data_IF_095085836214
#
_entry.id   IF_095085836214
#
_cell.length_a   1.000
_cell.length_b   1.000
_cell.length_c   1.000
_cell.angle_alpha   90.00
_cell.angle_beta   90.00
_cell.angle_gamma   90.00
#
_symmetry.space_group_name_H-M   'P 1'
#
loop_
_entity.id
_entity.type
_entity.pdbx_description
1 polymer ?
#
# COMPACT_ATOMS: atom_id res chain seq x y z
N UNK A 1 -5.14 -16.00 10.94
CA UNK A 1 -5.58 -14.54 10.01
C UNK A 1 -5.14 -13.75 9.64
N UNK A 2 -5.14 -13.43 8.33
CA UNK A 2 -4.30 -12.08 8.00
C UNK A 2 -4.69 -11.05 8.59
N UNK A 3 -3.91 -10.25 9.43
CA UNK A 3 -3.84 -9.16 10.01
C UNK A 3 -4.75 -7.62 9.27
N UNK A 4 -4.23 -7.97 7.92
CA UNK A 4 -5.03 -7.12 6.95
C UNK A 4 -6.81 -7.00 6.75
N UNK A 5 -7.09 -8.56 7.85
CA UNK A 5 -9.00 -8.39 7.49
C UNK A 5 -9.53 -7.81 8.79
N UNK A 6 -8.37 -7.15 9.91
CA UNK A 6 -8.94 -6.13 11.05
C UNK A 6 -8.79 -4.78 10.38
N UNK A 7 -10.40 -4.11 10.33
CA UNK A 7 -10.19 -2.78 9.94
C UNK A 7 -9.46 -1.87 11.27
N UNK A 8 -9.32 -1.89 12.19
CA UNK A 8 -8.46 -1.46 13.47
C UNK A 8 -7.13 -1.53 13.10
N UNK A 9 -6.67 -2.77 12.85
CA UNK A 9 -5.28 -3.14 12.83
C UNK A 9 -5.27 -2.10 11.29
N UNK A 10 -5.69 -2.21 9.84
CA UNK A 10 -5.34 -1.36 8.49
C UNK A 10 -5.46 -0.17 8.87
N UNK A 11 -6.50 0.18 9.64
CA UNK A 11 -6.22 1.77 10.08
C UNK A 11 -5.29 2.68 11.22
N UNK A 12 -4.44 1.70 12.00
CA UNK A 12 -3.35 1.63 12.64
C UNK A 12 -1.96 1.67 12.19
N UNK A 13 -1.95 0.72 11.26
CA UNK A 13 -1.29 0.79 10.53
C UNK A 13 -1.01 1.70 9.24
N UNK A 14 -1.96 2.40 8.42
CA UNK A 14 -1.81 3.38 8.07
C UNK A 14 -1.09 4.81 9.20
N UNK A 15 -2.08 5.17 10.55
CA UNK A 15 -1.87 6.28 10.59
C UNK A 15 -0.44 6.21 10.72
N UNK A 16 0.59 4.72 11.20
CA UNK A 16 1.75 5.14 11.68
C UNK A 16 2.90 5.04 10.24
N UNK A 17 2.24 4.59 8.96
CA UNK A 17 3.10 4.55 7.98
C UNK A 17 2.82 6.19 7.24
N UNK A 18 1.68 6.90 7.35
CA UNK A 18 1.75 8.14 6.86
C UNK A 18 1.86 9.17 7.93
N UNK A 19 1.92 8.69 9.49
CA UNK A 19 2.58 9.54 10.53
C UNK A 19 1.37 10.65 10.04
N UNK A 20 -0.30 10.23 10.26
CA UNK A 20 -0.95 11.19 10.73
C UNK A 20 -1.83 10.00 11.80
N UNK A 21 -2.24 10.22 12.83
CA UNK A 21 -3.17 9.88 13.86
C UNK A 21 -4.40 10.04 14.00
N UNK A 22 -4.78 11.74 13.18
CA UNK A 22 -6.41 11.79 12.73
C UNK A 22 -6.61 10.90 11.95
N UNK A 23 -6.15 10.11 11.00
CA UNK A 23 -6.75 9.34 9.92
C UNK A 23 -7.73 8.41 10.50
N UNK A 24 -8.87 8.53 9.34
CA UNK A 24 -9.89 7.42 9.54
C UNK A 24 -10.03 6.68 8.21
N UNK A 25 -10.68 5.56 8.59
CA UNK A 25 -10.90 4.56 7.47
C UNK A 25 -12.56 4.64 7.90
N UNK A 26 -13.30 4.18 6.40
CA UNK A 26 -15.07 3.32 6.30
C UNK A 26 -14.28 1.92 6.46
N UNK A 27 -14.61 1.46 7.70
CA UNK A 27 -14.23 -0.07 7.75
C UNK A 27 -15.41 -0.89 7.20
N UNK A 28 -16.23 -0.29 6.75
CA UNK A 28 -17.59 -1.19 5.90
C UNK A 28 -16.78 -1.20 4.36
N UNK A 29 -15.79 -0.77 4.20
CA UNK A 29 -15.18 -0.94 2.62
C UNK A 29 -13.94 -1.66 2.38
N UNK A 30 -13.59 -2.06 3.95
CA UNK A 30 -12.19 -3.07 3.80
C UNK A 30 -12.49 -4.10 3.11
N UNK A 31 -11.59 -4.31 1.86
CA UNK A 31 -11.62 -5.60 0.91
C UNK A 31 -10.21 -6.10 1.26
N UNK A 32 -10.22 -7.34 2.28
CA UNK A 32 -9.02 -7.86 2.22
C UNK A 32 -8.89 -9.51 1.37
N UNK A 33 -7.89 -9.53 0.98
CA UNK A 33 -7.82 -10.76 -0.33
C UNK A 33 -8.34 -11.20 -1.41
N UNK A 34 -8.81 -9.45 -1.39
CA UNK A 34 -9.98 -9.74 -3.17
C UNK A 34 -8.97 -9.21 -4.02
N UNK A 35 -9.44 -10.57 -5.14
CA UNK A 35 -8.99 -10.34 -6.50
C UNK A 35 -10.15 -9.50 -7.40
N UNK A 36 -9.18 -8.92 -8.38
CA UNK A 36 -9.57 -8.11 -9.61
C UNK A 36 -9.24 -8.40 -10.62
N UNK A 37 -10.39 -9.33 -11.36
CA UNK A 37 -10.17 -9.85 -12.48
C UNK A 37 -9.95 -8.86 -13.63
N UNK A 38 -8.77 -9.23 -14.27
CA UNK A 38 -8.63 -8.23 -15.63
C UNK A 38 -8.98 -9.39 -16.72
N UNK A 39 -10.07 -9.05 -17.78
CA UNK A 39 -10.36 -10.10 -19.01
C UNK A 39 -9.19 -10.20 -20.14
N UNK A 40 -8.54 -9.19 -20.44
CA UNK A 40 -7.85 -9.18 -21.06
C UNK A 40 -6.12 -8.88 -20.93
N UNK A 41 -5.91 -8.75 -19.61
CA UNK A 41 -4.51 -8.53 -19.23
C UNK A 41 -4.70 -9.89 -18.20
N UNK A 42 -3.54 -9.31 -16.93
CA UNK A 42 -2.81 -10.08 -15.58
C UNK A 42 -4.09 -9.32 -14.42
N UNK A 43 -4.53 -10.56 -14.00
CA UNK A 43 -6.14 -10.29 -13.00
C UNK A 43 -4.35 -10.16 -11.70
N UNK A 44 -5.00 -9.32 -10.87
CA UNK A 44 -4.39 -9.09 -9.12
C UNK A 44 -5.01 -9.44 -8.40
N UNK A 45 -4.23 -9.33 -7.18
CA UNK A 45 -5.20 -9.68 -5.71
C UNK A 45 -4.84 -8.67 -4.60
N UNK A 46 -5.39 -7.96 -4.13
CA UNK A 46 -4.99 -6.88 -3.26
C UNK A 46 -4.94 -7.76 -1.37
N UNK A 47 -4.13 -7.30 -1.01
CA UNK A 47 -4.18 -7.71 0.66
C UNK A 47 -4.70 -7.49 1.00
N UNK A 48 -5.19 -5.70 1.04
CA UNK A 48 -5.80 -5.16 1.78
C UNK A 48 -6.40 -3.97 0.90
N UNK A 49 -7.52 -3.46 0.73
CA UNK A 49 -8.04 -2.42 -0.20
C UNK A 49 -9.24 -1.65 0.99
N UNK A 50 -8.85 -0.16 1.46
CA UNK A 50 -10.44 0.34 1.84
C UNK A 50 -9.96 2.33 1.51
N UNK A 51 -10.86 2.49 1.81
CA UNK A 51 -11.53 3.67 1.83
C UNK A 51 -11.59 4.53 2.95
N UNK A 52 -10.62 6.31 2.85
CA UNK A 52 -10.82 6.94 3.61
C UNK A 52 -11.87 7.63 4.15
N UNK A 53 -11.86 8.50 4.78
CA UNK A 53 -13.18 9.52 5.32
C UNK A 53 -13.09 10.82 4.33
N UNK A 54 -11.85 10.85 3.69
CA UNK A 54 -11.65 12.11 2.83
C UNK A 54 -11.65 11.45 1.34
N UNK A 55 -11.98 11.68 0.28
CA UNK A 55 -12.31 11.22 -1.14
C UNK A 55 -10.93 10.57 -1.20
N UNK A 56 -10.60 9.79 -0.72
CA UNK A 56 -9.29 8.58 -0.51
C UNK A 56 -9.32 7.32 -0.94
N UNK A 57 -8.80 6.70 -0.84
CA UNK A 57 -8.10 5.06 -1.10
C UNK A 57 -7.03 4.57 -1.19
N UNK A 58 -6.71 3.44 -0.05
CA UNK A 58 -5.70 2.96 0.13
C UNK A 58 -5.56 1.64 -0.23
N UNK A 59 -4.48 0.63 -0.63
CA UNK A 59 -4.33 -0.04 -1.17
C UNK A 59 -2.81 -0.71 -0.25
N UNK A 60 -3.10 -1.72 0.66
CA UNK A 60 -1.90 -2.39 0.80
C UNK A 60 -1.35 -3.80 0.22
N UNK A 61 0.00 -4.03 -0.13
CA UNK A 61 0.45 -4.85 -0.48
C UNK A 61 1.55 -5.52 0.31
N UNK A 62 1.72 -6.64 0.64
CA UNK A 62 3.05 -7.12 1.36
C UNK A 62 3.20 -8.52 0.56
N UNK A 63 5.05 -7.83 0.08
CA UNK A 63 5.57 -9.06 -0.70
C UNK A 63 6.58 -9.81 -0.10
N UNK A 64 6.40 -10.89 -0.05
CA UNK A 64 7.74 -11.30 0.60
C UNK A 64 9.49 -12.33 0.02
N UNK A 65 8.90 -12.44 -1.78
CA UNK A 65 9.83 -12.37 -2.77
C UNK A 65 10.51 -11.66 -3.50
N UNK A 66 11.23 -11.95 -4.06
CA UNK A 66 12.30 -10.70 -4.61
C UNK A 66 12.48 -10.96 -6.36
N UNK A 67 11.20 -11.50 -7.07
CA UNK A 67 11.37 -12.02 -8.19
C UNK A 67 9.99 -11.32 -9.16
N UNK A 68 10.01 -9.92 -8.35
CA UNK A 68 9.38 -9.21 -9.40
C UNK A 68 9.64 -7.81 -9.51
N UNK A 69 9.50 -7.31 -10.52
CA UNK A 69 9.41 -5.74 -10.99
C UNK A 69 8.94 -5.29 -10.04
N UNK A 70 9.17 -4.50 -8.78
CA UNK A 70 8.36 -4.27 -7.48
C UNK A 70 7.84 -3.13 -7.92
N UNK A 71 7.97 -2.07 -8.55
CA UNK A 71 7.89 -0.66 -8.91
C UNK A 71 6.84 -0.66 -9.74
N UNK A 72 7.10 -1.82 -11.09
CA UNK A 72 6.15 -1.73 -12.32
C UNK A 72 4.89 -2.91 -12.05
N UNK A 73 4.89 -3.77 -10.93
CA UNK A 73 4.03 -4.00 -10.35
C UNK A 73 3.20 -3.27 -9.14
N UNK A 74 3.53 -2.06 -8.44
CA UNK A 74 2.84 -0.96 -7.99
C UNK A 74 1.98 -0.28 -9.02
N UNK A 75 2.59 0.31 -9.97
CA UNK A 75 2.16 1.02 -11.23
C UNK A 75 1.07 -0.03 -11.59
N UNK A 76 1.16 -0.91 -12.06
CA UNK A 76 -0.09 -1.69 -12.77
C UNK A 76 -1.14 -2.41 -12.02
N UNK A 77 -1.19 -2.53 -10.64
CA UNK A 77 -1.63 -2.60 -9.57
C UNK A 77 -2.60 -1.13 -9.20
N UNK A 78 -2.34 -0.20 -9.41
CA UNK A 78 -2.75 1.04 -9.24
C UNK A 78 -3.46 1.54 -10.26
N UNK A 79 -3.28 1.42 -12.10
CA UNK A 79 -3.76 1.48 -12.89
C UNK A 79 -5.27 0.60 -13.01
N UNK A 80 -5.06 -0.47 -12.11
CA UNK A 80 -6.28 -1.48 -12.52
C UNK A 80 -7.36 -1.04 -11.54
N UNK A 81 -6.83 -0.77 -9.98
CA UNK A 81 -7.83 -0.38 -9.31
C UNK A 81 -8.26 1.03 -9.72
N UNK A 82 -7.61 1.78 -10.12
CA UNK A 82 -8.05 2.90 -10.50
C UNK A 82 -9.22 2.86 -11.60
N UNK A 83 -8.66 2.26 -12.49
CA UNK A 83 -9.89 1.82 -13.92
C UNK A 83 -11.23 1.04 -13.06
N UNK A 84 -10.82 0.28 -12.37
CA UNK A 84 -12.19 -0.40 -11.76
C UNK A 84 -13.00 0.70 -10.85
N UNK A 85 -12.41 1.46 -10.12
CA UNK A 85 -13.17 2.41 -9.89
C UNK A 85 -13.88 3.83 -9.88
N UNK A 86 -14.08 3.78 -11.14
CA UNK A 86 -14.37 4.40 -12.13
C UNK A 86 -15.87 4.49 -13.17
N UNK A 87 -16.31 4.50 -13.24
CA UNK A 87 -17.53 4.38 -13.57
C UNK A 87 -17.70 5.09 -15.22
N UNK A 88 -18.81 4.75 -16.15
CA UNK A 88 -18.86 5.48 -17.46
C UNK A 88 -19.62 6.56 -16.80
N UNK A 89 -19.04 7.84 -17.25
CA UNK A 89 -19.83 8.73 -17.14
C UNK A 89 -19.45 10.11 -16.17
N UNK A 90 -18.10 8.79 -15.77
CA UNK A 90 -17.70 10.24 -14.18
C UNK A 90 -16.09 10.52 -14.99
N UNK A 91 -16.06 11.97 -14.78
CA UNK A 91 -15.29 13.07 -15.24
C UNK A 91 -13.89 12.74 -14.56
N UNK A 92 -12.69 13.17 -14.73
CA UNK A 92 -11.19 12.91 -14.14
C UNK A 92 -11.32 13.59 -12.91
N UNK A 93 -11.87 14.79 -12.49
CA UNK A 93 -12.39 15.35 -11.44
C UNK A 93 -12.40 14.42 -10.38
N UNK A 94 -13.17 13.11 -10.94
CA UNK A 94 -14.16 12.25 -9.86
C UNK A 94 -13.45 11.26 -9.72
N UNK A 95 -12.30 11.01 -10.28
CA UNK A 95 -10.84 10.32 -9.77
C UNK A 95 -10.34 10.25 -8.59
N UNK A 96 -10.82 9.14 -7.67
CA UNK A 96 -10.52 8.94 -6.31
C UNK A 96 -8.96 9.40 -6.19
N UNK A 97 -8.65 9.69 -4.91
CA UNK A 97 -7.12 9.87 -4.62
C UNK A 97 -6.37 8.26 -4.36
N UNK A 98 -5.58 8.30 -4.55
CA UNK A 98 -4.94 6.42 -4.37
C UNK A 98 -3.94 6.39 -3.76
N UNK A 99 -3.35 5.91 -2.46
CA UNK A 99 -2.30 5.68 -1.89
C UNK A 99 -2.17 4.50 -2.08
N UNK A 100 -1.14 3.83 -2.74
CA UNK A 100 -0.16 2.23 -2.46
C UNK A 100 0.73 2.18 -1.60
N UNK A 101 0.71 1.54 -0.86
CA UNK A 101 1.61 0.91 0.43
C UNK A 101 1.79 -0.59 -0.06
N UNK A 102 3.23 -0.46 0.13
CA UNK A 102 3.79 -1.92 -0.95
C UNK A 102 5.26 -1.82 -0.10
N UNK A 103 4.76 -3.37 0.78
CA UNK A 103 5.37 -3.46 2.22
C UNK A 103 6.41 -4.82 1.74
N UNK A 104 7.76 -4.55 1.75
CA UNK A 104 8.66 -5.70 1.27
C UNK A 104 9.60 -5.92 2.10
N UNK A 105 9.80 -7.31 2.53
CA UNK A 105 11.16 -7.94 3.28
C UNK A 105 12.37 -7.24 2.32
N UNK A 106 12.51 -6.35 1.50
CA UNK A 106 13.92 -6.12 0.71
C UNK A 106 13.62 -4.76 0.43
N UNK A 107 14.65 -4.26 0.65
CA UNK A 107 15.34 -3.19 -0.06
C UNK A 107 14.91 -2.77 -1.05
N UNK A 108 14.14 -2.51 -1.87
CA UNK A 108 13.86 -2.33 -3.57
C UNK A 108 14.48 -1.47 -3.97
N UNK A 109 15.04 -0.19 -3.60
CA UNK A 109 15.47 1.34 -3.22
C UNK A 109 17.15 1.31 -3.26
N UNK A 110 17.78 0.16 -2.10
CA UNK A 110 19.12 0.03 -1.65
C UNK A 110 19.50 1.65 -1.17
N UNK A 111 18.73 1.92 -0.46
CA UNK A 111 19.05 3.13 0.30
C UNK A 111 19.27 3.31 1.97
N UNK A 112 18.55 1.75 2.27
CA UNK A 112 18.61 1.30 3.81
C UNK A 112 17.32 2.48 4.69
N UNK A 113 16.71 2.63 4.04
CA UNK A 113 15.67 3.76 4.84
C UNK A 113 14.20 2.60 5.29
N UNK A 114 13.90 2.44 6.06
CA UNK A 114 12.31 1.76 6.35
C UNK A 114 11.25 2.39 5.51
N UNK A 115 10.86 3.89 4.90
CA UNK A 115 9.92 4.30 4.17
C UNK A 115 10.51 5.45 3.51
N UNK A 116 9.90 5.00 2.00
CA UNK A 116 10.23 5.90 0.60
C UNK A 116 8.94 6.33 0.46
N UNK A 117 8.91 7.66 -0.24
CA UNK A 117 7.65 8.53 -0.67
C UNK A 117 7.91 8.38 -2.36
N UNK A 118 7.27 7.87 -3.36
CA UNK A 118 7.27 8.03 -4.70
C UNK A 118 6.64 9.06 -5.11
N UNK A 119 6.75 10.17 -6.05
CA UNK A 119 5.74 10.79 -6.06
C UNK A 119 6.59 11.37 -7.85
N UNK A 120 5.22 12.20 -8.72
CA UNK A 120 5.58 12.83 -10.24
C UNK A 120 6.62 14.15 -9.58
N UNK A 121 7.49 14.38 -10.46
CA UNK A 121 8.33 15.52 -10.27
C UNK A 121 8.74 16.22 -11.73
N UNK A 122 7.93 17.46 -12.06
CA UNK A 122 8.58 18.04 -12.96
C UNK A 122 10.25 18.29 -13.27
N UNK A 123 10.55 17.70 -13.84
CA UNK A 123 12.39 17.15 -14.37
C UNK A 123 12.64 18.75 -14.34
N UNK A 124 12.15 19.63 -15.10
CA UNK A 124 12.86 20.92 -15.44
C UNK A 124 12.75 22.10 -14.36
N UNK A 125 11.68 21.89 -13.32
CA UNK A 125 11.71 22.89 -12.16
C UNK A 125 12.08 22.22 -10.70
N UNK A 126 11.74 20.53 -10.47
CA UNK A 126 12.15 19.94 -9.34
C UNK A 126 10.65 20.04 -8.83
N UNK A 127 9.70 20.82 -9.41
CA UNK A 127 8.21 20.51 -8.18
C UNK A 127 7.77 19.44 -8.75
N UNK A 128 6.62 18.84 -7.64
CA UNK A 128 6.30 17.56 -7.15
C UNK A 128 4.63 17.76 -8.27
N UNK A 129 4.16 16.94 -8.77
CA UNK A 129 2.68 16.93 -9.26
C UNK A 129 2.43 16.28 -8.15
N UNK A 130 0.99 16.62 -8.35
CA UNK A 130 -0.22 15.69 -7.47
C UNK A 130 -1.03 15.47 -8.40
N UNK A 131 -1.40 14.19 -8.70
CA UNK A 131 -2.37 13.51 -9.90
C UNK A 131 -2.79 12.33 -9.12
N UNK A 132 -3.23 12.83 -7.33
CA UNK A 132 -4.00 11.90 -6.88
C UNK A 132 -3.55 10.31 -6.35
N UNK A 133 -2.36 9.68 -7.31
CA UNK A 133 -1.42 8.72 -7.23
C UNK A 133 -0.49 8.94 -5.67
N UNK A 134 -0.39 8.14 -5.03
CA UNK A 134 1.26 8.36 -4.18
C UNK A 134 1.40 6.72 -3.72
N UNK A 135 2.85 6.68 -3.91
CA UNK A 135 3.51 5.05 -3.74
C UNK A 135 4.37 5.82 -2.20
N UNK A 136 4.11 4.57 -1.70
CA UNK A 136 4.36 4.16 -0.30
C UNK A 136 5.27 2.84 -0.40
N UNK A 137 6.68 2.50 -0.09
CA UNK A 137 7.68 1.61 0.12
C UNK A 137 7.80 1.59 1.12
N UNK A 138 7.64 0.40 2.05
CA UNK A 138 7.89 0.32 3.35
C UNK A 138 9.10 -1.20 3.23
N UNK A 139 10.32 -0.46 3.74
CA UNK A 139 11.69 -1.85 4.03
C UNK A 139 11.63 -2.48 5.32
N UNK A 140 10.84 -3.69 5.34
CA UNK A 140 10.74 -4.71 6.67
C UNK A 140 12.15 -4.46 7.66
N UNK A 141 13.76 -4.86 6.75
CA UNK A 141 15.00 -4.77 7.21
C UNK A 141 15.46 -3.85 7.45
N UNK A 142 15.33 -2.60 7.24
CA UNK A 142 15.26 -1.30 7.70
C UNK A 142 15.63 -1.00 9.01
N UNK A 143 16.23 -0.77 9.82
CA UNK A 143 16.21 -0.04 11.81
C UNK A 143 16.87 1.29 11.21
N UNK A 144 15.97 2.23 11.24
CA UNK A 144 16.16 3.67 11.07
C UNK A 144 15.81 4.50 12.45
N UNK A 145 15.37 3.48 13.75
CA UNK A 145 14.59 3.77 14.77
C UNK A 145 13.69 4.70 14.80
N UNK A 146 12.91 4.58 13.45
CA UNK A 146 11.33 5.13 13.30
C UNK A 146 10.19 4.78 13.78
N UNK A 147 8.94 4.87 14.13
CA UNK A 147 7.79 4.21 13.97
C UNK A 147 7.54 3.06 13.32
N UNK A 148 7.44 3.50 11.99
CA UNK A 148 7.47 2.23 10.86
C UNK A 148 8.51 1.35 11.01
N UNK A 149 9.79 1.65 12.07
CA UNK A 149 10.75 0.27 11.65
C UNK A 149 9.97 -0.64 12.63
N UNK A 150 9.70 0.16 13.91
CA UNK A 150 9.58 -0.13 15.18
C UNK A 150 7.81 -1.41 15.10
N UNK A 151 7.20 -0.52 13.85
CA UNK A 151 5.88 -1.40 13.73
C UNK A 151 6.14 -2.71 12.81
N UNK A 152 7.06 -3.08 11.67
CA UNK A 152 7.39 -4.00 11.28
C UNK A 152 8.46 -4.65 11.53
N UNK A 153 9.01 -4.63 12.61
CA UNK A 153 9.72 -5.36 13.73
C UNK A 153 8.70 -6.23 14.72
N UNK A 154 7.14 -5.90 14.68
CA UNK A 154 6.58 -6.93 15.55
C UNK A 154 5.64 -7.60 14.65
N UNK A 155 5.51 -7.04 13.33
CA UNK A 155 5.03 -7.90 11.72
C UNK A 155 6.01 -9.51 11.96
N UNK A 156 7.58 -8.68 11.61
CA UNK A 156 8.40 -10.05 11.56
C UNK A 156 8.41 -11.39 13.32
N UNK A 157 8.18 -11.06 13.92
CA UNK A 157 8.09 -11.52 15.41
C UNK A 157 6.58 -12.50 15.11
N UNK A 158 6.04 -11.48 14.88
CA UNK A 158 4.41 -12.23 14.66
C UNK A 158 4.03 -13.55 13.31
N UNK A 159 4.99 -13.45 12.31
CA UNK A 159 4.97 -14.17 11.57
C UNK A 159 5.86 -15.79 12.08
N UNK A 160 6.98 -15.17 12.42
CA UNK A 160 7.66 -16.35 13.11
C UNK A 160 7.33 -16.69 14.18
N UNK A 161 6.03 -16.38 15.02
CA UNK A 161 5.33 -17.00 16.10
C UNK A 161 4.38 -18.08 15.35
N UNK A 162 3.68 -17.51 13.92
CA UNK A 162 2.89 -18.47 13.63
C UNK A 162 3.56 -19.50 12.90
N UNK A 163 4.59 -19.36 12.13
CA UNK A 163 5.43 -20.47 11.73
C UNK A 163 5.73 -21.69 12.77
N UNK A 164 6.53 -21.56 13.82
CA UNK A 164 6.73 -22.37 15.40
C UNK A 164 5.25 -22.96 15.18
N UNK A 165 4.61 -22.17 15.64
CA UNK A 165 3.06 -23.31 15.69
C UNK A 165 2.23 -24.08 14.55
N UNK A 166 3.02 -24.28 13.48
CA UNK A 166 2.43 -24.93 12.23
C UNK A 166 2.94 -26.44 12.14
N UNK A 167 4.59 -26.02 13.17
CA UNK A 167 5.32 -27.59 12.94
C UNK A 167 5.21 -28.39 14.00
#
# INVERSE_FOLDING_TARGET
ESMCQSPEFVEELLQIILNDSKLRIKSETLMAQKSIRNLRGRSIRMDAYVEGQEDNAFNVEVQKSDNCNHVKRVRYNASLITAQRTEPGDTFEDVQSLCMIYISEKDIFHKQRTLYHVQNTIIETGNLVDNGLKEIYVNTEAQDNTKVAALMGLFHKKELDNLDKKL
#
